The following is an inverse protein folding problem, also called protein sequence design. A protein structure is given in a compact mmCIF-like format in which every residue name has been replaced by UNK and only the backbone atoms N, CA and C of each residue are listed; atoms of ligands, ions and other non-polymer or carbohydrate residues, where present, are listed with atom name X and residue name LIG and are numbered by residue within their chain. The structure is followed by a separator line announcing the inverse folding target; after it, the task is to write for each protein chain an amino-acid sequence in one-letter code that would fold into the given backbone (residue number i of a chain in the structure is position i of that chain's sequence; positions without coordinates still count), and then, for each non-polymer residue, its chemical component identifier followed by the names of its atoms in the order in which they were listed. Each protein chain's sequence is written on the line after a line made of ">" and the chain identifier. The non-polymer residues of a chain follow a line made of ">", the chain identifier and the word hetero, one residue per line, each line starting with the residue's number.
data_IF_938440264828
#
_entry.id   IF_938440264828
#
_cell.length_a   1.000
_cell.length_b   1.000
_cell.length_c   1.000
_cell.angle_alpha   90.00
_cell.angle_beta   90.00
_cell.angle_gamma   90.00
#
_symmetry.space_group_name_H-M   'P 1'
#
loop_
_entity.id
_entity.type
_entity.pdbx_description
1 polymer ?
#
# COMPACT_ATOMS: atom_id res chain seq x y z
N UNK A 1 -16.02 33.33 -1.47
CA UNK A 1 -17.29 34.35 -0.91
C UNK A 1 -16.92 35.42 -0.50
N UNK A 2 -17.72 36.22 -0.95
CA UNK A 2 -17.35 38.04 -1.03
C UNK A 2 -17.95 38.26 0.40
N UNK A 3 -17.02 38.50 1.27
CA UNK A 3 -17.79 38.37 2.67
C UNK A 3 -17.49 40.54 2.80
N UNK A 4 -18.66 40.80 2.64
CA UNK A 4 -18.54 42.39 2.80
C UNK A 4 -19.58 43.04 4.26
N UNK A 5 -19.97 42.10 4.77
CA UNK A 5 -20.62 42.83 5.84
C UNK A 5 -19.92 42.63 7.18
N UNK A 6 -20.68 43.82 8.60
CA UNK A 6 -19.57 43.53 9.59
C UNK A 6 -20.87 43.67 10.66
N UNK A 7 -20.93 42.77 11.63
CA UNK A 7 -21.31 42.74 12.68
C UNK A 7 -20.80 43.50 13.97
N UNK A 8 -21.54 44.57 14.58
CA UNK A 8 -21.38 45.42 15.41
C UNK A 8 -22.55 45.12 16.72
N UNK A 9 -22.05 44.35 17.85
CA UNK A 9 -22.90 43.64 18.72
C UNK A 9 -22.27 44.71 20.12
N UNK A 10 -22.83 45.55 20.25
CA UNK A 10 -22.73 46.10 21.72
C UNK A 10 -24.54 46.93 21.92
N UNK A 11 -24.78 47.24 23.19
CA UNK A 11 -25.91 47.11 23.70
C UNK A 11 -26.29 49.01 23.99
N UNK A 12 -25.12 49.18 23.97
CA UNK A 12 -24.85 51.31 24.24
C UNK A 12 -24.81 51.74 22.59
N UNK A 13 -26.27 52.40 22.39
CA UNK A 13 -26.18 52.97 21.07
C UNK A 13 -24.79 53.74 20.47
N UNK A 14 -24.35 54.64 21.06
CA UNK A 14 -23.08 55.25 20.79
C UNK A 14 -21.77 54.69 20.62
N UNK A 15 -22.01 53.37 21.18
CA UNK A 15 -20.56 52.66 20.55
C UNK A 15 -20.81 52.03 19.72
N UNK A 16 -22.17 51.57 18.87
CA UNK A 16 -22.31 51.15 17.54
C UNK A 16 -22.52 52.66 16.58
N UNK A 17 -22.34 53.42 16.84
CA UNK A 17 -22.59 54.72 16.11
C UNK A 17 -20.76 54.76 15.66
N UNK A 18 -20.00 54.68 16.31
CA UNK A 18 -18.44 54.94 16.49
C UNK A 18 -17.86 54.10 15.67
N UNK A 19 -18.21 52.70 15.92
CA UNK A 19 -17.77 51.38 15.35
C UNK A 19 -18.03 51.03 13.70
N UNK A 20 -19.42 51.90 13.60
CA UNK A 20 -20.00 51.55 12.16
C UNK A 20 -19.62 52.50 11.42
N UNK A 21 -19.13 54.19 12.10
CA UNK A 21 -18.36 55.36 11.16
C UNK A 21 -17.16 54.65 10.74
N UNK A 22 -16.42 54.28 11.66
CA UNK A 22 -15.00 53.68 11.27
C UNK A 22 -15.07 52.81 10.19
N UNK A 23 -16.09 51.88 9.90
CA UNK A 23 -16.36 51.17 8.86
C UNK A 23 -17.23 51.05 7.37
N UNK A 24 -17.77 51.84 7.50
CA UNK A 24 -19.35 51.91 6.72
C UNK A 24 -18.50 52.16 5.07
N UNK A 25 -17.39 53.18 5.23
CA UNK A 25 -16.90 53.25 3.69
C UNK A 25 -16.75 51.77 3.62
N UNK A 26 -16.31 50.65 3.97
CA UNK A 26 -15.56 49.41 3.91
C UNK A 26 -16.36 48.51 3.66
N UNK A 27 -17.34 48.25 4.63
CA UNK A 27 -18.28 47.23 5.16
C UNK A 27 -19.86 47.77 5.14
N UNK A 28 -20.90 46.83 4.65
CA UNK A 28 -22.38 46.88 5.07
C UNK A 28 -22.59 46.13 6.37
N UNK A 29 -22.47 47.72 7.31
CA UNK A 29 -22.50 47.63 8.87
C UNK A 29 -24.00 46.70 9.27
N UNK A 30 -24.09 45.85 10.17
CA UNK A 30 -25.24 44.87 10.14
C UNK A 30 -24.92 45.39 12.29
N UNK A 31 -26.03 45.64 13.06
CA UNK A 31 -26.32 46.07 14.41
C UNK A 31 -27.07 45.19 15.27
N UNK A 32 -26.52 45.02 16.05
CA UNK A 32 -27.32 44.23 16.93
C UNK A 32 -26.77 44.68 18.77
N UNK A 33 -28.32 44.69 19.16
CA UNK A 33 -27.89 45.50 20.89
C UNK A 33 -28.03 44.21 22.21
N UNK A 34 -28.33 43.08 21.41
CA UNK A 34 -29.00 41.85 22.17
C UNK A 34 -28.05 40.33 21.88
N UNK A 35 -28.11 39.17 22.25
CA UNK A 35 -27.45 38.15 21.92
C UNK A 35 -28.66 37.66 21.22
N UNK A 36 -30.45 37.65 21.59
CA UNK A 36 -31.11 37.09 20.73
C UNK A 36 -30.83 37.60 19.26
N UNK A 37 -31.29 39.07 18.77
CA UNK A 37 -30.74 39.48 17.65
C UNK A 37 -29.44 39.18 16.88
N UNK A 38 -28.31 39.42 17.84
CA UNK A 38 -27.27 38.69 17.51
C UNK A 38 -27.18 38.06 16.47
N UNK A 39 -27.90 36.36 17.56
CA UNK A 39 -27.83 34.98 16.96
C UNK A 39 -28.73 34.79 15.40
N UNK A 40 -29.57 35.79 15.22
CA UNK A 40 -30.40 35.91 14.10
C UNK A 40 -30.02 36.36 13.41
N UNK A 41 -29.41 37.49 13.18
CA UNK A 41 -28.11 37.85 12.07
C UNK A 41 -27.60 36.75 11.41
N UNK A 42 -26.51 36.01 12.59
CA UNK A 42 -25.54 35.33 12.11
C UNK A 42 -26.25 33.96 11.38
N UNK A 43 -27.77 33.34 12.21
CA UNK A 43 -28.07 32.43 11.46
C UNK A 43 -28.28 32.23 10.06
N UNK A 44 -28.94 34.39 9.43
CA UNK A 44 -29.15 34.48 8.27
C UNK A 44 -28.10 34.84 7.26
N UNK A 45 -27.22 35.15 7.89
CA UNK A 45 -26.38 35.76 7.03
C UNK A 45 -24.53 35.55 7.41
N UNK A 46 -23.91 34.82 8.35
CA UNK A 46 -22.82 33.91 8.57
C UNK A 46 -22.33 34.17 7.23
N UNK A 47 -22.67 33.38 6.56
CA UNK A 47 -21.99 33.57 5.15
C UNK A 47 -21.08 34.38 4.18
N UNK A 48 -21.55 35.85 4.72
CA UNK A 48 -21.47 37.37 4.43
C UNK A 48 -20.83 38.16 4.95
N UNK A 49 -20.80 37.94 6.22
CA UNK A 49 -20.08 38.85 7.89
C UNK A 49 -18.42 38.34 7.64
N UNK A 50 -17.66 39.30 7.60
CA UNK A 50 -16.27 39.88 7.25
C UNK A 50 -15.93 39.05 8.78
N UNK A 51 -16.44 40.19 9.81
CA UNK A 51 -15.82 39.99 11.06
C UNK A 51 -17.06 40.47 12.03
N UNK A 52 -16.81 40.01 13.54
CA UNK A 52 -18.15 40.65 14.19
C UNK A 52 -17.48 41.37 15.42
N UNK A 53 -17.57 42.72 15.65
CA UNK A 53 -17.38 43.25 17.15
C UNK A 53 -18.36 42.59 17.99
N UNK A 54 -18.07 42.33 18.93
CA UNK A 54 -18.96 41.47 19.89
C UNK A 54 -18.18 42.29 21.40
N UNK A 55 -19.61 43.28 22.06
CA UNK A 55 -18.96 43.37 22.95
C UNK A 55 -19.58 42.76 24.19
N UNK A 56 -18.37 42.70 25.62
CA UNK A 56 -17.92 41.40 26.41
C UNK A 56 -19.61 41.44 27.06
N UNK A 57 -20.50 42.71 27.59
CA UNK A 57 -21.18 43.10 28.42
C UNK A 57 -22.87 43.38 27.88
N UNK A 58 -23.45 42.80 27.74
CA UNK A 58 -24.52 43.12 27.31
C UNK A 58 -25.83 42.75 28.05
N UNK A 59 -26.72 44.02 27.91
CA UNK A 59 -27.34 44.59 28.67
C UNK A 59 -28.08 43.10 29.92
N UNK A 60 -28.53 42.17 29.52
CA UNK A 60 -28.98 40.81 30.44
C UNK A 60 -28.14 39.74 30.59
N UNK A 61 -26.94 39.41 29.37
CA UNK A 61 -26.10 38.44 29.45
C UNK A 61 -24.70 38.47 28.74
N UNK A 62 -23.84 37.79 29.32
CA UNK A 62 -22.56 37.78 28.66
C UNK A 62 -22.52 37.73 27.21
N UNK A 63 -21.67 38.32 26.53
CA UNK A 63 -21.08 37.95 25.45
C UNK A 63 -20.56 36.30 25.07
N UNK A 64 -20.37 35.83 26.12
CA UNK A 64 -19.97 34.58 25.93
C UNK A 64 -21.24 33.45 25.78
N UNK A 65 -22.10 34.05 25.52
CA UNK A 65 -23.08 33.33 25.03
C UNK A 65 -23.13 33.01 23.28
N UNK A 66 -23.02 34.22 23.21
CA UNK A 66 -23.04 34.11 21.16
C UNK A 66 -21.38 33.55 20.95
N UNK A 67 -20.26 33.76 21.98
CA UNK A 67 -19.32 32.73 21.80
C UNK A 67 -19.64 30.99 21.52
N UNK A 68 -20.01 30.90 22.23
CA UNK A 68 -20.44 29.50 22.25
C UNK A 68 -21.78 29.07 21.37
N UNK A 69 -22.25 29.94 20.88
CA UNK A 69 -23.23 29.14 20.39
C UNK A 69 -22.43 29.42 18.59
N UNK A 70 -21.31 30.58 18.59
CA UNK A 70 -20.42 30.22 17.20
C UNK A 70 -19.52 29.13 17.01
N UNK A 71 -19.09 29.08 18.42
CA UNK A 71 -18.32 27.32 18.40
C UNK A 71 -19.39 26.11 18.09
N UNK A 72 -20.18 26.51 18.61
CA UNK A 72 -21.27 25.30 18.27
C UNK A 72 -21.55 25.11 16.77
N UNK A 73 -21.74 25.79 16.53
CA UNK A 73 -22.01 26.24 14.83
C UNK A 73 -20.81 26.26 13.43
N UNK A 74 -19.80 26.21 14.43
CA UNK A 74 -18.42 26.41 13.44
C UNK A 74 -18.57 27.76 13.08
N UNK A 75 -18.90 28.68 13.32
CA UNK A 75 -18.91 29.84 12.28
C UNK A 75 -18.03 30.64 12.62
N UNK A 76 -17.84 30.69 13.89
CA UNK A 76 -15.83 30.66 14.75
C UNK A 76 -14.70 30.50 13.90
N UNK A 77 -14.82 29.40 12.80
CA UNK A 77 -14.01 29.05 12.01
C UNK A 77 -13.57 29.51 10.98
N UNK A 78 -14.37 30.51 10.76
CA UNK A 78 -14.66 30.93 9.28
C UNK A 78 -14.49 33.17 9.36
N UNK A 79 -14.90 33.18 10.55
CA UNK A 79 -15.18 34.68 11.07
C UNK A 79 -14.89 34.85 12.10
N UNK A 80 -13.73 35.84 11.87
CA UNK A 80 -13.12 36.16 13.29
C UNK A 80 -14.07 37.49 13.90
N UNK A 81 -13.79 36.78 15.72
CA UNK A 81 -14.35 37.52 16.36
C UNK A 81 -13.49 38.15 17.18
N UNK A 82 -13.56 39.62 16.84
CA UNK A 82 -12.96 40.49 18.28
C UNK A 82 -13.74 40.93 19.33
N UNK A 83 -13.90 40.89 20.28
CA UNK A 83 -14.54 41.42 21.59
C UNK A 83 -13.91 42.59 21.97
N UNK A 84 -14.88 43.19 22.52
CA UNK A 84 -14.99 44.83 22.41
C UNK A 84 -14.97 44.67 24.28
N UNK A 85 -14.50 45.24 24.87
CA UNK A 85 -14.48 45.76 26.56
C UNK A 85 -14.13 46.82 26.74
N UNK A 86 -14.89 47.76 28.16
CA UNK A 86 -14.27 48.42 29.04
C UNK A 86 -13.40 47.96 29.74
N UNK A 87 -13.52 46.59 30.32
CA UNK A 87 -13.28 46.12 31.84
C UNK A 87 -11.43 45.78 31.28
N UNK A 88 -10.37 45.87 32.87
CA UNK A 88 -9.07 45.49 32.44
C UNK A 88 -8.65 44.49 33.13
N UNK A 89 -9.93 43.61 33.51
CA UNK A 89 -9.77 42.02 34.10
C UNK A 89 -9.20 41.36 33.45
N UNK A 90 -7.51 40.79 33.64
CA UNK A 90 -7.10 39.71 33.30
C UNK A 90 -7.56 38.48 33.65
N UNK A 91 -8.78 38.35 33.96
CA UNK A 91 -10.13 37.34 34.07
C UNK A 91 -10.87 37.16 32.91
N UNK A 92 -10.87 38.10 32.47
CA UNK A 92 -12.04 38.46 31.56
C UNK A 92 -11.28 37.95 29.95
N UNK A 93 -10.26 38.41 30.09
CA UNK A 93 -9.16 38.55 28.81
C UNK A 93 -8.76 36.85 28.50
N UNK A 94 -8.49 36.47 29.81
CA UNK A 94 -8.09 34.70 29.54
C UNK A 94 -9.64 34.11 29.23
N UNK A 95 -10.76 34.38 30.12
CA UNK A 95 -12.14 33.66 29.47
C UNK A 95 -12.39 33.89 27.91
N UNK A 96 -12.66 35.58 27.19
CA UNK A 96 -12.24 35.72 26.24
C UNK A 96 -11.64 35.24 25.03
N UNK A 97 -10.18 34.47 25.32
CA UNK A 97 -9.61 34.34 24.30
C UNK A 97 -9.43 32.29 24.48
N UNK A 98 -9.54 32.01 25.54
CA UNK A 98 -9.92 30.67 26.04
C UNK A 98 -11.21 30.48 25.30
N UNK A 99 -12.25 31.31 24.80
CA UNK A 99 -13.50 30.65 24.14
C UNK A 99 -13.13 31.06 22.62
N UNK A 100 -11.59 31.34 22.20
CA UNK A 100 -11.62 31.69 21.11
C UNK A 100 -11.84 32.49 20.08
N UNK A 101 -11.89 33.88 20.75
CA UNK A 101 -12.19 35.21 20.56
C UNK A 101 -10.46 35.76 19.50
N UNK A 102 -10.94 36.13 18.53
CA UNK A 102 -9.73 36.11 17.52
C UNK A 102 -8.74 37.84 18.18
N UNK A 103 -9.52 38.61 18.98
CA UNK A 103 -8.60 39.58 19.37
C UNK A 103 -9.58 40.60 19.89
N UNK A 104 -8.52 41.36 20.88
CA UNK A 104 -9.87 42.53 22.10
C UNK A 104 -9.35 43.92 21.39
N UNK A 105 -10.72 44.24 21.60
CA UNK A 105 -10.52 45.94 21.49
C UNK A 105 -10.67 46.56 22.86
N UNK A 106 -10.12 47.17 23.23
CA UNK A 106 -10.21 48.12 24.76
C UNK A 106 -11.28 49.80 24.35
N UNK A 107 -12.08 49.83 25.26
CA UNK A 107 -12.20 51.01 25.30
C UNK A 107 -11.79 52.34 26.24
N UNK A 108 -11.60 53.55 25.87
CA UNK A 108 -12.22 54.15 24.56
C UNK A 108 -11.26 53.52 23.30
N UNK A 109 -12.52 53.48 22.24
CA UNK A 109 -11.94 53.20 20.70
C UNK A 109 -11.06 54.02 19.89
N UNK A 110 -9.56 54.00 19.62
CA UNK A 110 -8.72 54.62 19.04
C UNK A 110 -9.22 54.09 17.63
N UNK A 111 -9.94 55.12 16.25
CA UNK A 111 -10.08 54.31 15.15
C UNK A 111 -8.81 53.86 14.34
N UNK A 112 -7.70 54.30 14.51
CA UNK A 112 -6.52 53.49 13.78
C UNK A 112 -5.99 52.23 13.95
N UNK A 113 -5.90 52.07 15.45
CA UNK A 113 -5.83 51.05 16.03
C UNK A 113 -7.06 49.96 16.26
N UNK A 114 -8.29 50.27 16.13
CA UNK A 114 -9.30 49.43 15.62
C UNK A 114 -9.27 48.93 14.61
N UNK A 115 -9.03 49.53 13.81
CA UNK A 115 -9.31 49.59 11.77
C UNK A 115 -8.13 48.19 11.36
N UNK A 116 -6.57 48.48 12.59
CA UNK A 116 -5.66 47.75 12.34
C UNK A 116 -6.05 46.40 12.66
N UNK A 117 -6.59 46.43 13.93
CA UNK A 117 -6.48 44.95 14.71
C UNK A 117 -7.58 44.04 13.81
N UNK A 118 -8.44 44.62 13.22
CA UNK A 118 -10.10 44.01 12.56
C UNK A 118 -9.58 43.54 10.82
N UNK A 119 -8.87 44.34 10.58
CA UNK A 119 -8.03 44.25 8.90
C UNK A 119 -7.36 43.20 9.25
N UNK A 120 -6.60 43.25 10.15
CA UNK A 120 -5.43 41.98 10.18
C UNK A 120 -5.86 40.64 10.54
N UNK A 121 -7.37 40.86 11.11
CA UNK A 121 -7.73 39.19 11.97
C UNK A 121 -9.02 38.67 10.42
N UNK A 122 -9.08 40.16 9.48
CA UNK A 122 -9.66 39.72 8.68
C UNK A 122 -8.66 38.70 7.58
N UNK A 123 -7.64 39.48 7.21
CA UNK A 123 -6.97 39.15 6.48
C UNK A 123 -6.38 37.39 6.85
N UNK A 124 -5.93 37.06 7.64
CA UNK A 124 -5.88 36.21 8.49
C UNK A 124 -6.93 34.71 8.66
N UNK A 125 -7.80 35.21 8.80
CA UNK A 125 -8.95 34.26 8.17
C UNK A 125 -9.14 34.18 6.83
N UNK A 126 -9.20 35.01 6.19
CA UNK A 126 -9.17 35.00 4.70
C UNK A 126 -7.88 33.75 4.09
N UNK A 127 -6.66 34.02 4.34
CA UNK A 127 -5.51 33.11 4.28
C UNK A 127 -6.02 31.60 4.66
N UNK A 128 -6.72 31.57 5.69
CA UNK A 128 -6.29 30.19 6.43
C UNK A 128 -7.80 29.64 5.50
N UNK A 129 -8.92 29.94 5.29
CA UNK A 129 -10.10 29.70 4.50
C UNK A 129 -9.60 29.03 3.36
N UNK A 130 -8.35 29.97 2.61
CA UNK A 130 -8.08 29.50 1.16
C UNK A 130 -7.08 28.54 1.26
N UNK A 131 -6.16 28.63 2.54
CA UNK A 131 -5.22 27.03 2.78
C UNK A 131 -5.95 26.06 2.84
N UNK A 132 -6.98 26.15 3.58
CA UNK A 132 -8.21 24.64 3.79
C UNK A 132 -9.01 24.37 2.46
N UNK A 133 -8.96 25.21 1.72
CA UNK A 133 -9.45 24.67 -0.01
C UNK A 133 -8.53 24.58 -0.24
N UNK A 134 -7.23 25.14 -0.22
CA UNK A 134 -6.25 24.27 -1.38
C UNK A 134 -5.78 23.03 -0.66
N UNK A 135 -5.67 22.81 0.66
CA UNK A 135 -5.33 21.48 0.94
C UNK A 135 -6.26 20.59 0.61
N UNK A 136 -7.68 20.68 0.45
CA UNK A 136 -8.70 19.75 0.38
C UNK A 136 -8.69 19.51 -1.04
N UNK A 137 -8.21 20.67 -1.88
CA UNK A 137 -8.17 20.04 -3.46
C UNK A 137 -6.70 19.33 -3.83
N UNK A 138 -5.59 19.66 -3.00
CA UNK A 138 -4.53 18.75 -3.27
C UNK A 138 -4.75 17.37 -2.63
N UNK A 139 -5.48 17.34 -1.06
CA UNK A 139 -5.96 15.90 -0.97
C UNK A 139 -6.37 15.26 -1.72
N UNK A 140 -7.50 15.56 -2.34
CA UNK A 140 -8.37 15.48 -3.62
C UNK A 140 -7.68 14.24 -4.71
N UNK A 141 -6.44 15.04 -5.35
CA UNK A 141 -5.88 15.49 -6.25
C UNK A 141 -5.19 13.96 -6.27
N UNK A 142 -4.35 14.06 -4.87
CA UNK A 142 -3.62 13.12 -4.60
C UNK A 142 -4.03 11.76 -4.40
N UNK A 143 -5.47 11.40 -3.74
CA UNK A 143 -6.26 10.50 -4.14
C UNK A 143 -6.84 10.32 -5.38
N UNK A 144 -6.95 10.76 -6.42
CA UNK A 144 -6.67 10.51 -7.58
C UNK A 144 -5.87 9.94 -8.14
N UNK A 145 -4.77 10.41 -7.77
CA UNK A 145 -3.08 9.83 -8.30
C UNK A 145 -2.57 8.76 -8.00
N UNK A 146 -2.43 8.62 -7.00
CA UNK A 146 -2.69 7.39 -5.63
C UNK A 146 -3.54 6.00 -6.67
N UNK A 147 -5.07 6.47 -6.95
CA UNK A 147 -5.59 5.53 -7.82
C UNK A 147 -5.06 5.01 -8.91
N UNK A 148 -4.72 5.70 -9.75
CA UNK A 148 -4.15 5.86 -11.08
C UNK A 148 -2.77 5.26 -10.94
N UNK A 149 -1.82 5.71 -10.02
CA UNK A 149 -0.39 4.85 -9.94
C UNK A 149 -0.77 3.42 -9.28
N UNK A 150 -1.77 2.97 -8.55
CA UNK A 150 -1.96 1.80 -8.18
C UNK A 150 -2.36 0.82 -9.22
N UNK A 151 -3.32 1.43 -10.50
CA UNK A 151 -3.77 0.59 -11.30
C UNK A 151 -2.91 0.40 -12.51
N UNK A 152 -1.51 1.32 -12.64
CA UNK A 152 -0.68 0.84 -13.36
C UNK A 152 0.70 0.10 -13.16
N UNK A 153 0.58 0.33 -11.78
CA UNK A 153 1.36 -0.90 -11.02
C UNK A 153 0.66 -2.07 -11.24
N UNK A 154 -0.57 -2.36 -10.82
CA UNK A 154 -1.05 -4.23 -11.16
C UNK A 154 -1.24 -4.18 -12.25
N UNK A 155 -1.12 -3.24 -13.50
CA UNK A 155 -1.21 -3.48 -15.17
C UNK A 155 0.15 -4.20 -15.58
N UNK A 156 1.44 -3.56 -14.55
CA UNK A 156 2.58 -3.52 -15.08
C UNK A 156 2.97 -5.24 -14.47
N UNK A 157 2.81 -5.89 -12.87
CA UNK A 157 2.97 -6.57 -12.97
C UNK A 157 2.45 -7.65 -13.65
N UNK A 158 0.95 -7.45 -14.05
CA UNK A 158 0.33 -8.44 -14.67
C UNK A 158 0.77 -8.73 -16.38
N UNK A 159 1.21 -7.61 -16.71
CA UNK A 159 2.11 -7.65 -18.04
C UNK A 159 3.25 -8.69 -17.59
N UNK A 160 4.18 -7.99 -17.07
CA UNK A 160 5.63 -8.62 -16.56
C UNK A 160 5.01 -10.63 -16.00
N UNK A 161 3.74 -11.11 -15.28
CA UNK A 161 3.44 -12.27 -15.40
C UNK A 161 3.39 -12.87 -16.47
N UNK A 162 2.64 -11.94 -17.61
CA UNK A 162 1.99 -12.36 -19.09
C UNK A 162 3.31 -12.74 -19.91
N UNK A 163 4.69 -12.00 -19.48
CA UNK A 163 5.76 -12.35 -20.29
C UNK A 163 6.19 -13.64 -19.66
N UNK A 164 6.30 -13.80 -18.37
CA UNK A 164 6.91 -15.27 -17.94
C UNK A 164 6.15 -16.21 -18.60
N UNK A 165 4.46 -16.12 -18.70
CA UNK A 165 3.47 -17.06 -19.07
C UNK A 165 4.59 -17.46 -20.42
N UNK A 166 4.44 -16.57 -21.06
CA UNK A 166 4.81 -16.64 -22.43
C UNK A 166 5.82 -17.36 -22.78
N UNK A 167 6.95 -16.77 -22.27
CA UNK A 167 8.46 -18.10 -22.10
C UNK A 167 8.19 -19.43 -21.97
N UNK A 168 7.27 -19.58 -20.37
CA UNK A 168 6.99 -20.93 -20.08
C UNK A 168 6.22 -21.23 -21.04
N UNK A 169 5.44 -21.03 -21.77
CA UNK A 169 4.62 -21.67 -22.87
C UNK A 169 5.14 -22.07 -23.97
N UNK A 170 6.64 -21.64 -24.56
CA UNK A 170 7.46 -21.36 -25.41
C UNK A 170 8.30 -22.97 -24.88
N UNK A 171 8.61 -23.01 -23.94
CA UNK A 171 9.59 -23.82 -23.61
C UNK A 171 8.57 -25.34 -23.50
N UNK A 172 7.60 -24.90 -22.86
CA UNK A 172 6.12 -26.46 -23.17
C UNK A 172 6.18 -27.30 -24.33
N UNK A 173 5.93 -25.89 -25.17
CA UNK A 173 5.58 -26.11 -26.60
C UNK A 173 7.00 -26.73 -27.75
N UNK A 174 7.98 -26.35 -27.22
CA UNK A 174 9.39 -26.06 -28.18
C UNK A 174 9.73 -28.04 -27.03
N UNK A 175 9.05 -28.28 -25.95
CA UNK A 175 9.83 -29.66 -25.76
C UNK A 175 8.64 -29.99 -24.90
N UNK A 176 7.36 -30.86 -25.89
CA UNK A 176 6.08 -31.43 -25.67
C UNK A 176 5.96 -32.88 -24.84
N UNK A 177 7.31 -33.16 -24.25
CA UNK A 177 7.72 -34.23 -23.44
C UNK A 177 7.88 -33.36 -21.94
N UNK A 178 8.13 -32.34 -21.96
CA UNK A 178 7.90 -31.63 -20.62
C UNK A 178 6.58 -30.64 -21.01
N UNK A 179 5.55 -31.84 -20.43
CA UNK A 179 4.33 -31.50 -20.12
C UNK A 179 4.68 -31.07 -18.83
N UNK A 180 5.54 -30.23 -18.28
CA UNK A 180 6.14 -29.73 -17.23
C UNK A 180 4.73 -29.27 -15.97
N UNK A 181 3.82 -29.08 -16.53
CA UNK A 181 2.11 -28.87 -15.88
C UNK A 181 2.72 -27.82 -14.82
N UNK A 182 3.07 -26.79 -15.14
CA UNK A 182 4.04 -25.45 -14.74
C UNK A 182 2.57 -24.91 -13.76
N UNK A 183 1.78 -25.13 -13.52
CA UNK A 183 0.65 -24.44 -12.85
C UNK A 183 0.70 -25.71 -11.82
N UNK A 184 0.94 -27.18 -11.65
CA UNK A 184 1.15 -28.26 -10.80
C UNK A 184 2.48 -27.04 -9.89
N UNK A 185 3.71 -26.95 -10.30
CA UNK A 185 4.40 -26.58 -9.95
C UNK A 185 4.46 -25.62 -9.25
N UNK A 186 3.76 -24.12 -9.58
CA UNK A 186 3.31 -23.36 -8.74
C UNK A 186 2.53 -23.25 -7.89
N UNK A 187 1.51 -24.27 -7.98
CA UNK A 187 0.58 -24.85 -6.84
C UNK A 187 0.96 -25.01 -5.88
N UNK A 188 1.78 -26.46 -6.12
CA UNK A 188 2.43 -27.09 -5.00
C UNK A 188 3.49 -26.21 -3.96
N UNK A 189 4.48 -25.50 -4.91
CA UNK A 189 5.16 -24.57 -4.40
C UNK A 189 4.67 -23.68 -3.76
N UNK A 190 3.50 -22.81 -4.13
CA UNK A 190 2.47 -21.88 -3.47
C UNK A 190 2.24 -22.83 -1.49
N UNK A 191 1.74 -23.86 -1.79
CA UNK A 191 0.97 -24.97 -0.70
C UNK A 191 2.11 -24.96 -0.08
N UNK A 192 3.65 -25.76 -0.11
CA UNK A 192 4.60 -25.98 0.70
C UNK A 192 5.13 -24.14 1.06
N UNK A 193 5.34 -23.34 0.86
CA UNK A 193 5.63 -21.82 1.03
C UNK A 193 4.78 -21.75 1.91
N UNK A 194 3.71 -21.84 2.01
CA UNK A 194 2.44 -21.25 2.64
C UNK A 194 2.58 -22.13 4.29
N UNK A 195 2.87 -23.07 4.01
CA UNK A 195 3.34 -24.06 5.24
C UNK A 195 4.82 -23.51 6.08
N UNK A 196 5.83 -23.57 5.18
CA UNK A 196 6.94 -22.39 5.73
C UNK A 196 6.84 -21.46 7.00
N UNK A 197 5.75 -20.38 5.74
CA UNK A 197 5.80 -19.12 6.44
C UNK A 197 5.26 -19.52 7.71
N UNK A 198 4.23 -20.56 8.00
CA UNK A 198 3.43 -20.77 8.95
C UNK A 198 4.39 -21.41 10.14
N UNK A 199 5.02 -22.00 9.69
CA UNK A 199 6.12 -22.63 10.39
C UNK A 199 7.04 -22.59 10.67
N UNK A 200 7.58 -21.93 10.22
CA UNK A 200 8.99 -21.52 10.33
C UNK A 200 9.14 -19.99 10.02
N UNK A 201 8.66 -18.95 11.19
CA UNK A 201 8.84 -17.67 10.87
C UNK A 201 10.43 -17.09 10.82
N UNK A 202 11.08 -17.92 10.94
CA UNK A 202 12.63 -17.91 10.80
C UNK A 202 13.25 -16.96 9.47
N UNK A 203 12.55 -17.67 8.50
CA UNK A 203 12.64 -17.01 7.34
C UNK A 203 11.86 -16.24 6.61
N UNK A 204 10.80 -15.70 7.53
CA UNK A 204 10.44 -14.59 7.03
C UNK A 204 9.24 -14.09 5.83
N UNK A 205 8.63 -15.21 5.42
CA UNK A 205 8.82 -14.87 4.57
C UNK A 205 7.22 -14.32 4.55
N UNK A 206 7.02 -13.27 3.52
CA UNK A 206 5.55 -12.40 3.32
C UNK A 206 4.57 -13.06 2.80
N UNK A 207 3.78 -12.38 2.44
CA UNK A 207 2.59 -13.28 1.10
C UNK A 207 3.40 -13.19 0.37
N UNK A 208 3.56 -12.05 -0.18
CA UNK A 208 4.52 -11.37 -1.75
C UNK A 208 5.40 -12.30 -1.80
N UNK A 209 6.60 -12.91 -0.60
CA UNK A 209 7.38 -14.08 -1.38
C UNK A 209 6.99 -14.75 -1.50
N UNK A 210 5.65 -15.40 -0.56
CA UNK A 210 5.26 -16.86 -1.02
C UNK A 210 4.60 -17.13 -2.70
N UNK A 211 3.98 -15.87 -2.83
CA UNK A 211 3.16 -15.88 -4.17
C UNK A 211 4.15 -15.75 -5.30
N UNK A 212 5.37 -15.04 -4.90
CA UNK A 212 6.83 -14.75 -6.05
C UNK A 212 7.28 -16.16 -5.91
N UNK A 213 7.64 -16.60 -4.84
CA UNK A 213 8.12 -17.91 -4.99
C UNK A 213 7.62 -18.95 -6.02
N UNK A 214 6.15 -19.03 -5.65
CA UNK A 214 5.35 -20.21 -6.33
C UNK A 214 5.34 -19.68 -8.16
N UNK A 215 5.20 -18.51 -8.49
CA UNK A 215 5.23 -17.61 -10.13
C UNK A 215 6.36 -17.74 -10.47
N UNK A 216 7.60 -17.84 -9.63
CA UNK A 216 9.07 -17.92 -9.97
C UNK A 216 9.16 -19.49 -10.22
N UNK A 217 8.88 -20.56 -9.92
CA UNK A 217 9.14 -21.86 -9.65
C UNK A 217 9.06 -22.48 -11.35
N UNK A 218 8.21 -21.61 -11.97
CA UNK A 218 7.91 -22.21 -13.54
C UNK A 218 9.54 -21.80 -14.42
N UNK A 219 10.13 -21.06 -13.71
CA UNK A 219 11.16 -20.91 -14.43
C UNK A 219 12.91 -21.39 -14.46
N UNK A 220 12.52 -22.37 -13.27
CA UNK A 220 13.85 -23.27 -12.90
C UNK A 220 14.20 -23.81 -13.79
N UNK A 221 13.56 -24.18 -15.21
CA UNK A 221 14.17 -24.83 -16.22
C UNK A 221 14.81 -24.09 -17.69
N UNK A 222 14.37 -22.82 -17.53
CA UNK A 222 14.63 -22.19 -18.28
C UNK A 222 16.03 -22.26 -18.91
N UNK A 223 17.07 -22.71 -18.52
CA UNK A 223 17.94 -22.51 -19.02
C UNK A 223 18.25 -23.91 -20.02
N UNK A 224 17.18 -25.05 -19.76
CA UNK A 224 17.23 -25.45 -21.20
C UNK A 224 17.02 -25.26 -22.32
N UNK A 225 16.80 -24.32 -22.53
CA UNK A 225 16.63 -23.33 -23.95
C UNK A 225 17.98 -23.40 -24.48
N UNK A 226 18.94 -23.54 -23.90
CA UNK A 226 20.71 -22.95 -24.32
C UNK A 226 21.51 -24.57 -23.94
N UNK A 227 20.22 -25.82 -23.86
CA UNK A 227 20.71 -26.94 -23.77
C UNK A 227 20.90 -27.64 -25.20
N UNK A 228 21.68 -28.45 -25.87
CA UNK A 228 21.39 -28.64 -27.70
C UNK A 228 20.32 -29.77 -27.59
N UNK A 229 19.33 -30.10 -28.18
CA UNK A 229 18.51 -30.84 -28.65
C UNK A 229 19.27 -32.64 -28.80
N UNK A 230 20.34 -32.69 -29.40
CA UNK A 230 21.07 -34.35 -29.39
C UNK A 230 21.34 -34.67 -27.92
N UNK A 231 21.36 -33.57 -26.50
CA UNK A 231 21.62 -33.78 -25.42
C UNK A 231 20.35 -34.28 -25.04
N UNK A 232 19.22 -33.20 -24.87
CA UNK A 232 18.12 -32.88 -24.14
C UNK A 232 17.20 -34.21 -24.70
N UNK A 233 16.81 -34.50 -25.82
CA UNK A 233 16.23 -35.74 -26.68
C UNK A 233 16.95 -37.06 -26.80
N UNK A 234 17.81 -37.17 -26.21
CA UNK A 234 18.81 -38.16 -26.64
C UNK A 234 17.77 -39.64 -25.90
N UNK A 235 17.64 -40.87 -27.35
CA UNK A 235 17.11 -42.21 -27.09
C UNK A 235 17.56 -42.96 -26.14
N UNK A 236 18.18 -42.54 -25.19
CA UNK A 236 18.85 -43.42 -24.15
C UNK A 236 19.59 -42.27 -23.19
N UNK A 237 20.65 -43.24 -22.36
CA UNK A 237 20.74 -42.99 -21.09
C UNK A 237 22.13 -42.04 -21.58
N UNK A 238 22.20 -40.79 -21.01
CA UNK A 238 23.28 -39.91 -20.98
C UNK A 238 24.85 -40.09 -20.61
N UNK A 239 25.44 -40.27 -21.25
CA UNK A 239 26.74 -40.05 -20.66
C UNK A 239 27.51 -39.09 -19.94
N UNK A 240 28.44 -39.39 -18.94
CA UNK A 240 29.07 -38.66 -18.12
C UNK A 240 29.00 -36.88 -18.31
N UNK A 241 29.50 -36.83 -19.86
CA UNK A 241 29.73 -35.80 -20.23
C UNK A 241 28.95 -35.15 -20.82
N UNK A 242 27.78 -35.38 -21.30
CA UNK A 242 26.14 -35.18 -21.40
C UNK A 242 25.77 -34.69 -20.63
N UNK A 243 25.98 -35.35 -18.91
CA UNK A 243 25.30 -35.08 -17.93
C UNK A 243 25.45 -34.31 -17.03
N UNK A 244 26.94 -33.82 -17.23
CA UNK A 244 27.37 -32.63 -17.06
C UNK A 244 27.45 -31.51 -17.78
N UNK A 245 27.44 -31.57 -18.83
CA UNK A 245 26.35 -30.15 -20.04
C UNK A 245 25.19 -30.25 -19.40
N UNK A 246 24.20 -31.09 -19.47
CA UNK A 246 22.71 -31.08 -18.87
C UNK A 246 22.78 -30.31 -17.60
N UNK A 247 23.46 -30.85 -16.75
CA UNK A 247 23.40 -30.01 -15.77
C UNK A 247 23.72 -28.02 -15.70
N UNK A 248 24.35 -27.68 -16.37
CA UNK A 248 24.62 -26.49 -16.90
C UNK A 248 23.51 -25.76 -17.01
N UNK A 249 22.34 -26.07 -17.53
CA UNK A 249 21.13 -25.55 -17.80
C UNK A 249 20.62 -24.61 -16.34
N UNK A 250 21.04 -24.95 -15.21
CA UNK A 250 21.30 -23.88 -13.83
C UNK A 250 21.70 -22.91 -14.10
N UNK A 251 23.27 -22.92 -14.51
CA UNK A 251 24.21 -21.99 -14.44
C UNK A 251 23.44 -20.88 -16.39
N UNK A 252 23.37 -21.86 -17.16
CA UNK A 252 22.38 -21.20 -18.63
C UNK A 252 21.19 -20.60 -18.05
N UNK A 253 20.06 -20.72 -17.24
CA UNK A 253 19.39 -20.43 -17.01
C UNK A 253 19.29 -19.22 -16.07
N UNK A 254 20.00 -18.74 -15.16
CA UNK A 254 21.00 -17.37 -14.90
C UNK A 254 21.59 -16.59 -15.86
N UNK A 255 22.32 -16.99 -17.07
CA UNK A 255 22.35 -16.26 -17.85
C UNK A 255 20.93 -15.48 -19.01
N UNK A 256 20.20 -16.41 -19.23
CA UNK A 256 18.80 -15.43 -19.40
C UNK A 256 18.32 -14.79 -18.36
N UNK A 257 18.06 -15.12 -16.97
CA UNK A 257 17.59 -14.95 -16.20
C UNK A 257 18.37 -12.93 -16.03
N UNK A 258 19.79 -12.56 -15.80
CA UNK A 258 20.37 -11.44 -16.27
C UNK A 258 19.83 -10.95 -17.28
N UNK A 259 19.13 -10.92 -18.64
CA UNK A 259 18.53 -10.16 -19.75
C UNK A 259 17.38 -10.24 -19.22
N UNK A 260 16.49 -10.56 -18.18
CA UNK A 260 14.95 -10.08 -17.42
C UNK A 260 15.37 -9.17 -16.25
N UNK A 261 16.58 -8.49 -15.90
CA UNK A 261 16.66 -7.89 -14.92
C UNK A 261 15.57 -7.09 -14.59
N UNK A 262 15.47 -5.84 -16.25
CA UNK A 262 14.42 -4.62 -15.66
C UNK A 262 13.42 -5.24 -15.72
N UNK A 263 12.78 -6.19 -16.22
CA UNK A 263 11.40 -6.93 -16.18
C UNK A 263 10.67 -7.21 -15.02
N UNK A 264 11.51 -7.43 -13.90
CA UNK A 264 11.44 -8.23 -13.02
C UNK A 264 11.86 -6.93 -11.70
N UNK A 265 11.22 -6.94 -10.26
CA UNK A 265 11.66 -6.28 -8.89
C UNK A 265 12.80 -7.03 -8.60
N UNK A 266 13.78 -5.99 -8.20
CA UNK A 266 15.18 -6.64 -7.41
C UNK A 266 15.26 -7.73 -6.76
N UNK A 267 13.85 -7.88 -6.01
CA UNK A 267 13.54 -8.90 -5.66
C UNK A 267 13.08 -10.23 -6.13
N UNK A 268 12.81 -10.07 -6.71
CA UNK A 268 12.29 -11.26 -8.05
C UNK A 268 13.09 -11.53 -8.33
N UNK A 269 13.89 -10.55 -9.04
CA UNK A 269 14.78 -10.85 -10.10
C UNK A 269 16.57 -11.83 -9.33
N UNK A 270 16.42 -11.62 -7.83
CA UNK A 270 16.92 -12.34 -6.73
C UNK A 270 16.48 -13.44 -6.67
N UNK A 271 15.43 -13.83 -6.45
CA UNK A 271 14.60 -15.27 -6.19
C UNK A 271 14.41 -15.97 -7.48
N UNK A 272 14.69 -15.22 -8.76
CA UNK A 272 14.48 -16.71 -9.92
C UNK A 272 15.98 -16.37 -10.01
N UNK A 273 17.04 -15.78 -10.16
CA UNK A 273 18.23 -16.26 -9.68
C UNK A 273 18.75 -17.43 -8.95
N UNK A 274 17.87 -17.41 -7.87
CA UNK A 274 18.27 -18.02 -7.13
C UNK A 274 18.02 -19.44 -7.32
N UNK A 275 16.24 -19.83 -7.44
CA UNK A 275 15.64 -20.65 -8.16
C UNK A 275 16.15 -21.77 -9.52
N UNK A 276 16.68 -20.69 -10.12
CA UNK A 276 17.71 -21.40 -11.59
C UNK A 276 18.62 -21.99 -11.03
N UNK A 277 19.49 -21.64 -10.27
CA UNK A 277 21.09 -21.85 -10.11
C UNK A 277 20.88 -23.07 -9.01
N UNK A 278 20.01 -23.04 -8.21
CA UNK A 278 20.08 -23.86 -7.00
C UNK A 278 19.10 -25.11 -6.57
N UNK A 279 18.16 -24.67 -7.74
CA UNK A 279 16.98 -26.02 -7.28
C UNK A 279 17.29 -27.47 -7.77
N UNK A 280 18.59 -27.50 -7.62
CA UNK A 280 19.33 -29.36 -8.12
C UNK A 280 19.94 -29.13 -6.57
N UNK A 281 20.62 -28.22 -5.61
CA UNK A 281 21.29 -28.45 -4.57
C UNK A 281 20.96 -29.48 -3.66
N UNK A 282 21.43 -30.29 -2.90
CA UNK A 282 20.97 -30.93 -2.24
C UNK A 282 21.26 -30.80 -0.46
N UNK A 283 20.28 -30.77 -0.06
CA UNK A 283 20.78 -30.53 1.52
C UNK A 283 21.93 -31.25 2.28
N UNK A 284 22.71 -32.39 1.65
CA UNK A 284 23.83 -32.51 1.98
C UNK A 284 25.23 -32.54 1.33
N UNK A 285 25.11 -31.03 0.73
CA UNK A 285 26.13 -30.63 0.03
C UNK A 285 26.76 -31.65 -1.64
N UNK A 286 25.60 -32.83 -2.10
CA UNK A 286 25.63 -33.78 -2.77
C UNK A 286 25.56 -33.01 -4.53
N UNK A 287 24.61 -32.03 -4.03
CA UNK A 287 24.14 -31.26 -5.11
C UNK A 287 24.86 -30.80 -6.37
N UNK A 288 24.65 -29.86 -7.44
CA UNK A 288 25.02 -29.15 -8.69
C UNK A 288 24.09 -27.63 -8.25
N UNK A 289 24.67 -26.40 -8.47
CA UNK A 289 26.34 -26.70 -9.86
C UNK A 289 27.34 -26.20 -8.26
N UNK A 290 27.09 -26.29 -7.47
CA UNK A 290 28.24 -25.43 -6.34
C UNK A 290 28.39 -26.24 -4.82
N UNK A 291 26.96 -26.97 -5.20
CA UNK A 291 27.21 -28.24 -3.80
C UNK A 291 27.15 -27.29 -2.12
N UNK A 292 26.15 -27.05 -2.38
CA UNK A 292 25.62 -25.70 -1.15
C UNK A 292 25.26 -26.90 0.11
N UNK A 293 25.83 -26.80 1.16
CA UNK A 293 25.10 -27.67 2.09
C UNK A 293 24.05 -27.14 3.38
N UNK A 294 22.93 -27.66 3.30
CA UNK A 294 21.90 -26.88 4.55
C UNK A 294 20.84 -25.64 4.54
N UNK A 295 21.40 -24.90 5.09
CA UNK A 295 20.32 -23.36 4.58
C UNK A 295 21.64 -22.34 4.24
N UNK A 296 22.51 -22.98 3.49
CA UNK A 296 23.44 -22.43 2.36
C UNK A 296 22.63 -22.03 1.01
N UNK A 297 21.81 -23.40 1.26
CA UNK A 297 20.74 -23.30 0.34
C UNK A 297 19.63 -22.39 0.28
N UNK A 298 19.65 -21.32 -0.52
CA UNK A 298 18.68 -20.48 -0.44
C UNK A 298 16.61 -20.94 -0.44
N UNK A 299 16.08 -19.98 0.73
CA UNK A 299 14.23 -21.24 0.88
C UNK A 299 13.93 -21.15 -0.15
N UNK A 300 13.90 -19.86 -1.82
CA UNK A 300 13.51 -20.05 -2.61
C UNK A 300 13.26 -21.46 -3.31
N UNK A 301 15.20 -22.02 -3.07
CA UNK A 301 15.45 -22.61 -4.25
C UNK A 301 15.47 -24.32 -3.49
N UNK A 302 15.39 -24.52 -1.83
CA UNK A 302 14.60 -25.12 -1.09
C UNK A 302 13.49 -25.87 -1.08
N UNK A 303 12.46 -25.26 -1.15
CA UNK A 303 11.26 -25.39 -1.53
C UNK A 303 11.33 -25.50 -3.10
N UNK A 304 11.26 -25.02 -3.72
CA UNK A 304 11.34 -25.66 -5.70
C UNK A 304 11.93 -26.79 -5.70
N UNK A 305 12.68 -27.21 -4.91
CA UNK A 305 13.82 -28.36 -4.82
C UNK A 305 12.91 -29.87 -5.21
N UNK A 306 12.35 -29.62 -4.04
CA UNK A 306 11.26 -30.94 -3.32
C UNK A 306 10.16 -31.07 -4.38
N UNK A 307 9.25 -29.93 -4.90
CA UNK A 307 8.43 -29.73 -5.70
C UNK A 307 8.74 -30.51 -7.00
N UNK A 308 10.31 -29.88 -7.25
CA UNK A 308 10.92 -30.44 -8.92
C UNK A 308 10.91 -32.13 -8.73
N UNK A 309 11.34 -32.45 -7.67
CA UNK A 309 11.66 -33.79 -7.69
C UNK A 309 10.31 -34.86 -7.76
N UNK A 310 9.22 -34.14 -7.28
CA UNK A 310 7.44 -34.75 -6.69
C UNK A 310 7.18 -34.90 -8.60
N UNK A 311 7.65 -33.22 -8.52
CA UNK A 311 7.10 -33.55 -10.44
C UNK A 311 7.53 -34.47 -11.58
N UNK A 312 9.29 -34.38 -11.15
CA UNK A 312 9.88 -35.04 -12.20
C UNK A 312 9.16 -36.49 -12.03
N UNK A 313 9.07 -37.19 -11.18
CA UNK A 313 8.37 -38.63 -11.04
C UNK A 313 6.82 -38.99 -11.65
N UNK A 314 5.99 -37.84 -11.54
CA UNK A 314 4.55 -37.93 -11.83
C UNK A 314 4.63 -37.41 -13.46
N UNK A 315 5.58 -36.96 -13.99
CA UNK A 315 5.26 -36.54 -15.43
C UNK A 315 6.19 -37.76 -15.92
N UNK A 316 5.40 -37.68 -17.20
CA UNK A 316 6.02 -39.22 -18.20
C UNK A 316 7.19 -38.45 -19.18
N UNK A 317 8.09 -38.93 -19.41
CA UNK A 317 9.19 -38.60 -20.41
C UNK A 317 9.83 -40.04 -20.93
N UNK A 318 10.76 -39.72 -22.31
CA UNK A 318 11.15 -40.68 -23.15
C UNK A 318 11.72 -42.11 -22.54
N UNK A 319 12.33 -42.14 -21.66
CA UNK A 319 12.86 -42.90 -21.53
C UNK A 319 12.35 -43.84 -19.74
N UNK A 320 11.18 -43.24 -19.32
CA UNK A 320 10.99 -43.43 -18.06
C UNK A 320 8.80 -42.94 -18.10
N UNK A 321 8.15 -44.24 -17.50
CA UNK A 321 6.62 -44.27 -17.49
C UNK A 321 6.79 -43.21 -15.97
N UNK A 322 5.47 -42.48 -15.87
CA UNK A 322 5.21 -41.66 -14.89
C UNK A 322 5.18 -42.81 -13.59
N UNK A 323 5.72 -42.50 -12.29
CA UNK A 323 4.85 -43.49 -11.06
C UNK A 323 3.56 -42.80 -11.14
N UNK A 324 2.94 -43.34 -10.46
CA UNK A 324 1.55 -42.86 -9.33
C UNK A 324 1.86 -41.96 -8.71
N UNK A 325 1.17 -40.83 -8.51
CA UNK A 325 1.40 -39.41 -7.38
C UNK A 325 1.69 -39.87 -5.63
N UNK A 326 0.67 -41.20 -5.58
CA UNK A 326 1.19 -41.91 -4.52
C UNK A 326 2.28 -42.58 -3.94
N UNK A 327 3.43 -43.04 -4.91
CA UNK A 327 4.31 -43.64 -5.01
C UNK A 327 5.08 -42.44 -5.02
N UNK A 328 5.00 -41.55 -6.47
CA UNK A 328 5.81 -40.47 -5.97
C UNK A 328 6.47 -39.28 -4.70
N UNK A 329 5.16 -39.43 -4.37
CA UNK A 329 5.24 -39.23 -2.52
C UNK A 329 5.65 -39.21 -1.77
N UNK A 330 5.84 -41.19 -1.61
CA UNK A 330 6.65 -41.80 -0.82
C UNK A 330 8.32 -42.30 -1.23
N UNK A 331 8.07 -42.04 -2.51
CA UNK A 331 9.93 -41.89 -3.02
C UNK A 331 10.34 -40.75 -2.69
N UNK A 332 9.71 -39.39 -2.51
CA UNK A 332 10.36 -38.27 -2.47
C UNK A 332 10.42 -38.36 -0.74
N UNK A 333 9.52 -38.77 0.05
CA UNK A 333 9.47 -39.25 1.61
C UNK A 333 11.06 -40.34 1.79
N UNK A 334 11.28 -41.22 1.27
CA UNK A 334 12.39 -42.15 1.84
C UNK A 334 13.32 -41.88 1.02
N UNK A 335 13.38 -40.79 0.41
CA UNK A 335 14.86 -40.16 -0.03
C UNK A 335 15.32 -40.06 -1.31
N UNK A 336 14.73 -41.46 -1.99
CA UNK A 336 15.24 -41.79 -3.26
C UNK A 336 15.38 -40.24 -4.74
N UNK A 337 15.20 -39.37 -3.90
CA UNK A 337 15.24 -38.22 -4.79
C UNK A 337 16.45 -37.47 -4.38
N UNK A 338 16.83 -37.81 -3.38
CA UNK A 338 17.78 -37.24 -2.53
C UNK A 338 17.47 -36.45 -1.19
N UNK A 339 18.37 -35.77 -0.51
CA UNK A 339 18.39 -35.04 0.80
C UNK A 339 18.25 -34.20 0.52
N UNK A 340 16.84 -33.80 1.20
CA UNK A 340 16.06 -32.29 0.94
C UNK A 340 16.13 -31.62 2.73
N UNK A 341 16.06 -30.46 2.80
CA UNK A 341 15.83 -29.94 4.40
C UNK A 341 14.78 -30.38 5.22
N UNK A 342 14.69 -30.43 6.06
CA UNK A 342 14.54 -31.48 6.90
C UNK A 342 13.02 -31.07 7.20
N UNK A 343 12.85 -29.45 7.05
CA UNK A 343 11.93 -28.41 7.65
C UNK A 343 11.19 -28.05 6.15
N UNK A 344 11.60 -28.42 5.05
CA UNK A 344 10.86 -28.64 3.39
C UNK A 344 10.34 -29.70 3.78
N UNK A 345 10.92 -31.25 3.88
CA UNK A 345 10.19 -32.08 3.97
C UNK A 345 9.06 -32.33 5.21
N UNK A 346 9.13 -31.78 6.43
CA UNK A 346 8.02 -31.35 6.95
C UNK A 346 6.92 -30.69 6.28
N UNK A 347 7.05 -29.52 5.97
CA UNK A 347 6.03 -29.07 5.10
C UNK A 347 5.28 -29.83 4.37
N UNK A 348 5.85 -30.78 3.36
CA UNK A 348 6.11 -30.91 2.08
C UNK A 348 4.80 -32.62 2.83
N UNK A 349 5.15 -33.35 4.16
CA UNK A 349 4.33 -34.17 4.63
C UNK A 349 2.81 -33.63 4.68
N UNK A 350 2.96 -32.34 5.31
CA UNK A 350 1.73 -31.46 6.10
C UNK A 350 0.90 -31.45 4.76
N UNK A 351 1.47 -30.94 3.45
CA UNK A 351 0.44 -30.60 2.63
C UNK A 351 -0.09 -31.71 1.51
N UNK A 352 0.03 -33.39 1.93
CA UNK A 352 -0.09 -34.46 1.46
C UNK A 352 -2.17 -34.03 0.91
N UNK A 353 -2.92 -33.73 1.76
CA UNK A 353 -4.21 -33.42 1.53
C UNK A 353 -4.49 -32.28 0.11
N UNK A 354 -3.98 -31.53 0.36
CA UNK A 354 -3.44 -30.30 -0.61
C UNK A 354 -3.28 -30.70 -1.70
N UNK A 355 -1.89 -30.97 -1.97
CA UNK A 355 -1.45 -31.29 -3.33
C UNK A 355 -2.54 -32.98 -4.18
N UNK A 356 -3.16 -33.38 -2.88
CA UNK A 356 -3.77 -34.55 -3.61
C UNK A 356 -4.86 -34.19 -4.16
N UNK A 357 -5.27 -32.59 -3.72
CA UNK A 357 -6.98 -32.26 -4.18
C UNK A 357 -6.50 -31.63 -6.00
N UNK A 358 -5.19 -31.24 -5.11
CA UNK A 358 -4.92 -30.70 -7.08
C UNK A 358 -5.02 -31.62 -8.25
N UNK A 359 -4.27 -32.58 -7.69
CA UNK A 359 -4.72 -33.73 -8.42
C UNK A 359 -5.84 -34.24 -8.86
N UNK A 360 -7.16 -34.19 -8.49
CA UNK A 360 -8.43 -34.34 -8.67
C UNK A 360 -8.85 -33.46 -9.64
N UNK A 361 -8.70 -32.40 -9.02
CA UNK A 361 -9.60 -31.17 -10.35
C UNK A 361 -8.91 -31.49 -11.82
N UNK A 362 -7.29 -31.60 -11.94
CA UNK A 362 -6.82 -32.09 -13.44
C UNK A 362 -7.31 -33.34 -14.09
N UNK A 363 -7.95 -34.32 -13.58
CA UNK A 363 -8.37 -35.21 -13.99
C UNK A 363 -9.52 -34.79 -14.50
N UNK A 364 -10.52 -33.97 -13.65
CA UNK A 364 -11.69 -33.73 -14.27
C UNK A 364 -11.80 -32.72 -15.84
N UNK A 365 -10.73 -32.31 -15.84
CA UNK A 365 -10.66 -31.16 -17.07
C UNK A 365 -9.91 -32.25 -18.37
N UNK A 366 -9.81 -32.97 -17.84
CA UNK A 366 -9.04 -34.28 -19.20
C UNK A 366 -9.89 -34.96 -19.48
N UNK A 367 -11.24 -34.74 -19.07
CA UNK A 367 -12.50 -35.76 -19.40
C UNK A 367 -13.50 -35.07 -20.02
#
# INVERSE_FOLDING_TARGET
>A
MNRHKMLIVDDVESNRLILAEIFRREYEILEAADVKNTLRILEKSSGEIAAVLLDWHLSDEDGSRVLEEMIRKRWMNHIPVLVVTAEQSTETEKKCIGMGASDMIRKPFDADVVRKRVENNISLYQHKNHMEEKVQEQNHLLRKQYAVMKLQTEKLKKSSQKMIDIVCNILEHHYPEFDENTQIVREISRIIGRKVQAHYPEYKLTDADVEAIAELASLRDIGKLLISDHVLFKPAKLTREEKEYMKSHTTKGCEIMKMMKDIQTSDDHRKSMEICRYHHERYDGKGYPEGLKGDEIPISAQIVSVVDAYHALISERIYKRAYSREEAYYMVLGGECGIFSPKIMECFRMSRKEIETIDAEEREEKV
#
